data_IF_594548701138
#
_entry.id   IF_594548701138
#
_cell.length_a   1.000
_cell.length_b   1.000
_cell.length_c   1.000
_cell.angle_alpha   90.00
_cell.angle_beta   90.00
_cell.angle_gamma   90.00
#
_symmetry.space_group_name_H-M   'P 1'
#
loop_
_entity.id
_entity.type
_entity.pdbx_description
1 polymer ?
#
# COMPACT_ATOMS: atom_id res chain seq x y z
N UNK A 1 38.87 11.97 13.55
CA UNK A 1 37.30 11.52 13.02
C UNK A 1 36.32 11.65 13.91
N UNK A 2 36.36 11.84 14.91
CA UNK A 2 35.39 12.45 16.17
C UNK A 2 34.52 13.22 16.17
N UNK A 3 34.97 14.28 15.62
CA UNK A 3 33.83 15.44 15.28
C UNK A 3 32.87 15.77 14.67
N UNK A 4 32.92 14.90 13.45
CA UNK A 4 31.76 14.78 12.42
C UNK A 4 30.63 14.15 13.10
N UNK A 5 31.16 13.16 13.89
CA UNK A 5 30.15 12.37 14.47
C UNK A 5 29.21 13.38 15.39
N UNK A 6 30.27 13.95 16.18
CA UNK A 6 29.09 14.96 16.96
C UNK A 6 28.19 16.10 16.47
N UNK A 7 29.06 16.64 15.02
CA UNK A 7 27.93 17.40 14.40
C UNK A 7 26.72 16.64 13.88
N UNK A 8 26.60 15.60 13.53
CA UNK A 8 26.13 14.57 12.72
C UNK A 8 24.81 14.27 14.06
N UNK A 9 25.46 14.05 15.25
CA UNK A 9 23.61 13.91 16.17
C UNK A 9 23.53 14.95 17.24
N UNK A 10 24.09 16.11 16.31
CA UNK A 10 23.54 17.46 16.89
C UNK A 10 22.45 17.77 16.31
N UNK A 11 22.90 17.78 14.78
CA UNK A 11 21.80 17.49 14.10
C UNK A 11 20.65 17.08 13.75
N UNK A 12 21.26 15.92 13.77
CA UNK A 12 19.93 14.45 14.02
C UNK A 12 19.05 14.94 15.22
N UNK A 13 19.44 15.42 16.84
CA UNK A 13 18.61 15.80 17.38
C UNK A 13 17.96 17.18 17.08
N UNK A 14 18.34 18.24 16.35
CA UNK A 14 17.54 19.43 16.04
C UNK A 14 16.23 18.71 15.21
N UNK A 15 17.01 17.61 13.75
CA UNK A 15 15.58 17.08 12.90
C UNK A 15 14.22 16.75 13.80
N UNK A 16 15.15 15.90 15.11
CA UNK A 16 13.92 15.00 15.66
C UNK A 16 12.99 15.96 16.53
N UNK A 17 13.55 17.37 16.92
CA UNK A 17 13.27 18.58 17.79
C UNK A 17 11.83 19.13 16.63
N UNK A 18 12.12 19.37 15.48
CA UNK A 18 11.46 20.10 14.18
C UNK A 18 10.31 18.71 13.72
N UNK A 19 10.66 17.72 14.26
CA UNK A 19 9.93 16.61 13.15
C UNK A 19 9.70 15.66 14.29
N UNK A 20 8.80 15.84 15.31
CA UNK A 20 9.18 15.12 16.54
C UNK A 20 8.34 12.77 16.18
N UNK A 21 7.90 13.04 15.03
CA UNK A 21 7.60 11.24 14.40
C UNK A 21 8.86 10.73 14.30
N UNK A 22 10.24 11.64 13.91
CA UNK A 22 11.10 10.05 13.38
C UNK A 22 11.87 10.37 14.90
N UNK A 23 11.50 10.66 15.70
CA UNK A 23 11.67 10.38 17.52
C UNK A 23 11.21 8.88 17.56
N UNK A 24 11.56 8.27 18.85
CA UNK A 24 11.47 6.80 19.51
C UNK A 24 9.44 6.74 19.87
N UNK A 25 9.10 7.97 20.22
CA UNK A 25 7.67 7.45 20.96
C UNK A 25 6.78 9.05 20.45
N UNK A 26 7.02 8.79 19.10
CA UNK A 26 5.70 9.35 18.32
C UNK A 26 4.28 8.85 18.49
N UNK A 27 3.58 10.18 18.70
CA UNK A 27 1.95 9.82 18.60
C UNK A 27 1.47 10.05 17.19
N UNK A 28 -0.07 9.92 17.51
CA UNK A 28 -0.69 9.94 16.24
C UNK A 28 -1.00 11.75 15.82
N UNK A 29 -0.73 12.70 16.68
CA UNK A 29 -0.85 13.80 15.92
C UNK A 29 0.36 13.87 15.17
N UNK A 30 2.15 13.44 15.92
CA UNK A 30 2.95 13.39 15.20
C UNK A 30 2.95 12.96 13.80
N UNK A 31 2.36 11.85 13.60
CA UNK A 31 2.16 10.84 12.05
C UNK A 31 1.21 11.47 11.35
N UNK A 32 0.22 12.19 11.80
CA UNK A 32 -0.56 13.34 10.95
C UNK A 32 -0.13 14.43 10.42
N UNK A 33 1.13 15.17 11.19
CA UNK A 33 2.27 16.27 10.87
C UNK A 33 3.25 15.69 9.80
N UNK A 34 3.39 14.43 10.17
CA UNK A 34 4.42 13.77 8.91
C UNK A 34 4.13 13.41 8.02
N UNK A 35 2.76 12.61 7.73
CA UNK A 35 1.67 13.02 6.61
C UNK A 35 1.44 13.95 5.59
N UNK A 36 1.13 15.53 6.21
CA UNK A 36 1.36 16.82 5.74
C UNK A 36 2.51 17.40 5.59
N UNK A 37 3.90 16.96 6.22
CA UNK A 37 5.17 17.03 5.96
C UNK A 37 5.37 16.28 4.59
N UNK A 38 5.16 14.98 4.50
CA UNK A 38 5.46 14.29 3.17
C UNK A 38 4.59 15.22 2.03
N UNK A 39 3.40 15.20 2.01
CA UNK A 39 2.72 16.06 1.35
C UNK A 39 2.82 17.58 0.71
N UNK A 40 3.49 18.10 1.27
CA UNK A 40 4.46 19.90 1.28
C UNK A 40 5.59 19.28 0.61
N UNK A 41 6.42 18.22 0.63
CA UNK A 41 7.40 18.05 0.34
C UNK A 41 7.44 17.28 -1.17
N UNK A 42 6.57 16.75 -1.33
CA UNK A 42 5.96 15.91 -2.82
C UNK A 42 5.62 17.26 -3.85
N UNK A 43 5.30 18.28 -3.36
CA UNK A 43 5.01 19.52 -4.01
C UNK A 43 5.69 20.83 -4.43
N UNK A 44 6.91 20.67 -3.21
CA UNK A 44 7.44 21.76 -3.14
C UNK A 44 9.12 21.50 -3.31
N UNK A 45 9.51 20.01 -2.88
CA UNK A 45 10.52 19.68 -2.79
C UNK A 45 10.82 18.25 -2.88
N UNK A 46 10.50 17.63 -4.01
CA UNK A 46 10.12 16.10 -3.94
C UNK A 46 11.53 15.33 -3.85
N UNK A 47 12.35 16.10 -4.52
CA UNK A 47 14.28 15.25 -4.26
C UNK A 47 14.81 15.50 -2.55
N UNK A 48 13.95 16.42 -1.60
CA UNK A 48 14.48 16.00 -0.36
C UNK A 48 14.14 14.38 0.38
N UNK A 49 15.58 14.45 0.60
CA UNK A 49 16.02 13.22 1.28
C UNK A 49 14.97 12.69 2.62
N UNK A 50 14.49 14.28 3.42
CA UNK A 50 13.66 13.66 4.38
C UNK A 50 12.22 13.08 4.21
N UNK A 51 12.25 12.96 2.99
CA UNK A 51 10.81 12.01 1.87
C UNK A 51 11.49 10.82 2.21
N UNK A 52 12.17 10.38 2.26
CA UNK A 52 12.97 8.48 2.72
C UNK A 52 12.67 8.38 3.90
N UNK A 53 13.09 9.22 4.77
CA UNK A 53 13.55 8.78 6.52
C UNK A 53 12.23 9.06 6.82
N UNK A 54 11.21 10.14 6.09
CA UNK A 54 9.76 10.32 6.64
C UNK A 54 8.72 8.66 6.43
N UNK A 55 8.92 8.35 4.85
CA UNK A 55 8.44 7.31 4.67
C UNK A 55 8.51 6.32 5.13
N UNK A 56 9.78 5.92 5.40
CA UNK A 56 10.11 4.63 6.10
C UNK A 56 9.40 4.53 7.57
N UNK A 57 9.56 5.33 8.71
CA UNK A 57 8.92 5.50 9.81
C UNK A 57 7.27 5.69 9.34
N UNK A 58 6.80 6.18 8.05
CA UNK A 58 5.69 6.02 8.41
C UNK A 58 5.25 4.76 8.14
N UNK A 59 5.85 3.86 7.04
CA UNK A 59 5.63 2.39 6.93
C UNK A 59 5.91 1.41 8.22
N UNK A 60 6.73 1.51 9.16
CA UNK A 60 6.74 1.27 10.46
C UNK A 60 5.57 1.90 11.33
N UNK A 61 5.78 2.28 11.20
CA UNK A 61 4.00 3.05 12.03
C UNK A 61 3.14 2.43 11.65
N UNK A 62 2.67 2.80 10.62
CA UNK A 62 1.24 2.01 9.97
C UNK A 62 1.27 -0.02 10.21
N UNK A 63 2.37 -0.18 9.92
CA UNK A 63 2.32 -1.54 10.11
C UNK A 63 2.01 -2.21 11.29
N UNK A 64 2.70 -1.49 12.52
CA UNK A 64 2.66 -1.92 14.08
C UNK A 64 1.65 -1.32 14.83
N UNK A 65 0.93 0.04 14.33
CA UNK A 65 -0.13 0.55 15.53
C UNK A 65 -1.52 -0.16 15.25
N UNK A 66 -1.78 -0.30 16.45
CA UNK A 66 -2.96 -0.70 16.73
C UNK A 66 -4.28 -0.07 15.85
N UNK A 67 -4.59 0.94 15.53
CA UNK A 67 -5.29 1.92 14.21
C UNK A 67 -5.38 1.09 12.78
N UNK A 68 -4.27 0.48 12.29
CA UNK A 68 -4.24 -0.22 11.58
C UNK A 68 -4.29 -1.69 11.42
N UNK A 69 -4.28 -2.50 12.56
CA UNK A 69 -4.29 -3.73 12.68
C UNK A 69 -4.99 -4.67 11.75
N UNK A 70 -6.82 -3.91 11.97
CA UNK A 70 -7.70 -4.16 11.40
C UNK A 70 -7.76 -4.32 9.72
N UNK A 71 -6.93 -3.57 9.40
CA UNK A 71 -6.63 -3.16 8.05
C UNK A 71 -6.11 -3.98 7.00
N UNK A 72 -4.59 -3.94 8.21
CA UNK A 72 -3.19 -4.68 7.99
C UNK A 72 -3.96 -6.23 7.62
N UNK A 73 -4.69 -6.59 8.82
CA UNK A 73 -5.07 -8.05 8.99
C UNK A 73 -5.79 -8.33 7.35
N UNK A 74 -6.67 -7.58 7.00
CA UNK A 74 -7.75 -7.50 5.98
C UNK A 74 -6.80 -7.66 4.35
N UNK A 75 -6.27 -6.93 4.62
CA UNK A 75 -4.79 -6.93 3.28
C UNK A 75 -4.12 -8.24 3.08
N UNK A 76 -3.29 -8.81 4.51
CA UNK A 76 -2.72 -9.72 4.31
C UNK A 76 -3.42 -11.26 3.98
N UNK A 77 -4.78 -11.17 4.55
CA UNK A 77 -5.41 -12.34 3.96
C UNK A 77 -6.17 -12.38 2.52
N UNK A 78 -6.16 -11.17 2.09
CA UNK A 78 -6.27 -11.24 0.93
C UNK A 78 -5.79 -11.13 -0.26
N UNK A 79 -6.13 -12.13 -1.80
CA UNK A 79 -5.16 -12.32 -2.64
C UNK A 79 -5.29 -11.64 -3.54
N UNK A 80 -3.85 -10.91 -3.67
CA UNK A 80 -3.58 -10.13 -4.83
C UNK A 80 -4.24 -10.49 -6.24
N UNK A 81 -4.16 -11.62 -6.64
CA UNK A 81 -5.25 -11.52 -7.90
C UNK A 81 -6.55 -11.04 -7.57
N UNK A 82 -7.21 -11.62 -6.62
CA UNK A 82 -8.67 -11.55 -6.08
C UNK A 82 -8.95 -9.40 -6.02
N UNK A 83 -7.89 -9.24 -5.43
CA UNK A 83 -8.03 -7.29 -5.18
C UNK A 83 -7.94 -6.92 -6.65
N UNK A 84 -6.84 -7.32 -7.78
CA UNK A 84 -6.89 -7.07 -9.11
C UNK A 84 -8.51 -7.27 -9.44
N UNK A 85 -8.73 -8.54 -9.60
CA UNK A 85 -9.96 -8.68 -10.25
C UNK A 85 -11.25 -7.63 -9.61
N UNK A 86 -11.14 -7.41 -7.98
CA UNK A 86 -12.22 -6.56 -7.99
C UNK A 86 -12.14 -4.70 -8.54
N UNK A 87 -10.76 -4.53 -9.01
CA UNK A 87 -10.61 -3.23 -9.18
C UNK A 87 -10.68 -3.29 -10.99
N UNK A 88 -10.65 -4.53 -11.30
CA UNK A 88 -10.93 -4.41 -12.97
C UNK A 88 -12.64 -4.60 -12.56
N UNK A 89 -13.04 -5.11 -11.91
CA UNK A 89 -14.70 -5.21 -12.02
C UNK A 89 -15.15 -3.52 -11.91
N UNK A 90 -14.46 -3.05 -11.13
CA UNK A 90 -15.21 -1.54 -10.26
C UNK A 90 -14.53 -0.60 -11.29
N UNK A 91 -13.74 -0.61 -11.92
CA UNK A 91 -13.22 0.36 -12.81
C UNK A 91 -13.75 0.22 -14.17
N UNK A 92 -13.97 -0.76 -14.44
CA UNK A 92 -14.79 -1.08 -15.90
C UNK A 92 -16.26 -0.94 -15.47
N UNK A 93 -16.78 -1.10 -14.31
CA UNK A 93 -18.01 -1.42 -14.07
C UNK A 93 -19.14 -2.52 -14.34
N UNK A 94 -18.09 -3.59 -14.69
CA UNK A 94 -18.99 -4.50 -14.70
C UNK A 94 -19.58 -5.23 -13.87
N UNK A 95 -20.78 -6.00 -14.10
CA UNK A 95 -21.22 -7.36 -13.26
C UNK A 95 -20.77 -8.28 -13.36
N UNK A 96 -20.92 -9.27 -12.04
CA UNK A 96 -20.21 -10.76 -12.15
C UNK A 96 -20.53 -11.59 -13.45
N UNK A 97 -21.57 -11.29 -14.21
CA UNK A 97 -21.75 -11.87 -15.37
C UNK A 97 -21.23 -11.48 -16.18
N UNK A 98 -20.58 -10.69 -16.36
CA UNK A 98 -20.06 -9.56 -17.58
C UNK A 98 -18.31 -10.18 -17.79
N UNK A 99 -18.16 -11.13 -17.02
CA UNK A 99 -16.71 -11.81 -16.51
C UNK A 99 -17.10 -13.83 -17.17
N UNK A 100 -17.90 -14.14 -17.96
CA UNK A 100 -18.35 -14.91 -17.93
C UNK A 100 -17.33 -15.68 -18.91
N UNK A 101 -16.74 -14.96 -20.11
CA UNK A 101 -15.81 -15.81 -21.34
C UNK A 101 -14.69 -16.29 -20.34
N UNK A 102 -14.42 -15.26 -19.18
CA UNK A 102 -13.16 -15.42 -18.40
C UNK A 102 -12.75 -16.06 -17.43
N UNK A 103 -14.14 -16.73 -16.67
CA UNK A 103 -13.92 -17.00 -15.47
C UNK A 103 -15.37 -17.68 -15.45
N UNK A 104 -16.61 -17.34 -15.98
CA UNK A 104 -17.37 -18.73 -16.68
C UNK A 104 -18.92 -17.87 -15.72
N UNK A 105 -19.87 -19.00 -14.98
CA UNK A 105 -20.59 -18.35 -13.95
C UNK A 105 -20.67 -17.70 -12.83
N UNK A 106 -22.22 -16.50 -12.80
CA UNK A 106 -21.41 -15.24 -12.20
C UNK A 106 -21.52 -16.06 -10.47
N UNK A 107 -21.81 -17.42 -10.08
CA UNK A 107 -21.77 -17.97 -8.83
C UNK A 107 -20.23 -18.29 -8.32
N UNK A 108 -19.67 -18.86 -9.65
CA UNK A 108 -18.28 -18.58 -9.78
C UNK A 108 -17.09 -17.67 -9.54
N UNK A 109 -17.53 -16.92 -10.58
CA UNK A 109 -16.95 -15.22 -10.02
C UNK A 109 -16.91 -14.65 -8.40
N UNK A 110 -18.30 -15.25 -8.11
CA UNK A 110 -18.61 -14.86 -6.53
C UNK A 110 -17.85 -15.67 -5.41
N UNK A 111 -17.44 -16.87 -5.73
CA UNK A 111 -16.79 -17.71 -5.09
C UNK A 111 -15.00 -17.30 -5.33
N UNK A 112 -14.92 -16.92 -6.24
CA UNK A 112 -13.32 -15.87 -6.60
C UNK A 112 -13.15 -15.52 -5.39
N UNK A 113 -14.36 -14.53 -5.53
CA UNK A 113 -14.13 -13.12 -5.10
C UNK A 113 -14.05 -13.11 -3.13
N UNK A 114 -14.84 -14.24 -3.12
CA UNK A 114 -15.20 -14.45 -1.48
C UNK A 114 -13.95 -15.55 -0.72
N UNK A 115 -13.14 -16.12 -1.77
CA UNK A 115 -11.83 -16.50 -1.60
C UNK A 115 -11.95 -18.01 -1.16
N UNK A 116 -13.43 -19.01 -1.56
CA UNK A 116 -13.59 -20.21 -1.88
C UNK A 116 -13.02 -20.53 -2.89
N UNK A 117 -12.91 -20.27 -4.12
CA UNK A 117 -12.08 -20.97 -5.58
C UNK A 117 -11.29 -19.62 -5.40
N UNK A 118 -9.97 -20.35 -6.24
CA UNK A 118 -8.59 -19.83 -6.56
C UNK A 118 -9.08 -19.29 -8.17
N UNK A 119 -8.55 -17.74 -9.00
CA UNK A 119 -7.76 -17.79 -9.80
C UNK A 119 -6.91 -19.15 -10.77
N UNK A 120 -7.45 -19.72 -11.69
CA UNK A 120 -6.71 -20.67 -12.46
C UNK A 120 -5.63 -19.93 -13.64
N UNK A 121 -4.73 -20.33 -13.48
CA UNK A 121 -4.13 -19.97 -14.59
C UNK A 121 -5.09 -19.60 -15.79
N UNK A 122 -6.12 -20.15 -16.42
CA UNK A 122 -6.56 -20.31 -17.15
C UNK A 122 -7.46 -18.85 -17.89
N UNK A 123 -7.73 -18.22 -16.09
CA UNK A 123 -8.89 -17.30 -15.91
C UNK A 123 -7.81 -16.08 -15.91
N UNK A 124 -6.65 -16.43 -15.05
CA UNK A 124 -5.97 -14.78 -15.27
C UNK A 124 -5.30 -14.88 -16.73
N UNK A 125 -4.78 -15.94 -17.69
CA UNK A 125 -4.67 -15.50 -19.26
C UNK A 125 -5.95 -14.69 -19.69
N UNK A 126 -6.75 -15.58 -19.65
CA UNK A 126 -7.89 -14.64 -20.37
C UNK A 126 -8.63 -13.42 -19.54
N UNK A 127 -8.44 -12.78 -18.75
CA UNK A 127 -8.40 -11.98 -17.85
C UNK A 127 -7.38 -10.76 -18.44
N UNK A 128 -6.32 -11.44 -18.53
CA UNK A 128 -5.29 -10.30 -19.01
C UNK A 128 -5.40 -10.05 -20.15
N UNK A 129 -5.80 -11.50 -21.18
CA UNK A 129 -5.90 -11.02 -22.88
C UNK A 129 -7.22 -9.86 -22.94
N UNK A 130 -8.04 -9.58 -21.75
CA UNK A 130 -9.14 -8.97 -22.02
C UNK A 130 -9.29 -7.50 -21.43
N UNK A 131 -8.25 -7.45 -20.65
CA UNK A 131 -8.22 -5.96 -19.89
C UNK A 131 -6.33 -5.72 -20.53
N UNK A 132 -5.87 -6.15 -20.93
CA UNK A 132 -4.44 -5.63 -21.11
C UNK A 132 -3.60 -5.56 -20.12
N UNK A 133 -3.89 -6.31 -19.74
CA UNK A 133 -2.77 -6.54 -17.99
C UNK A 133 -1.82 -7.42 -17.99
N UNK A 134 -0.60 -7.26 -17.34
CA UNK A 134 0.39 -8.23 -17.69
C UNK A 134 0.06 -9.56 -16.39
N UNK A 135 -0.27 -11.10 -16.92
CA UNK A 135 -0.46 -12.32 -15.89
C UNK A 135 -0.15 -11.64 -14.45
N UNK A 136 1.33 -11.50 -14.44
CA UNK A 136 2.22 -11.34 -13.04
C UNK A 136 1.61 -10.47 -12.17
N UNK A 137 0.50 -9.68 -12.47
CA UNK A 137 0.35 -8.76 -11.47
C UNK A 137 -1.10 -9.54 -10.24
N UNK A 138 -1.79 -10.81 -11.02
CA UNK A 138 -2.56 -11.46 -10.26
C UNK A 138 -1.56 -12.44 -9.38
N UNK A 139 -0.44 -12.44 -9.48
CA UNK A 139 0.41 -13.32 -8.63
C UNK A 139 0.93 -12.74 -7.37
#
# INVERSE_FOLDING_TARGET
MITNAAKAIEATRQLVDAVPFLGSNASESDYLEALSLVDYLIENDDENPLIDFLASKIADYEDNSERFARFNKAQAEMSVGVALLRTLIDQHKLTYSDLKEEIGSKSLVSQILSGQRSLTITHIKALSARFGVKPEWFL
#
